data_IF_811922242783
#
_entry.id   IF_811922242783
#
_cell.length_a   1.000
_cell.length_b   1.000
_cell.length_c   1.000
_cell.angle_alpha   90.00
_cell.angle_beta   90.00
_cell.angle_gamma   90.00
#
_symmetry.space_group_name_H-M   'P 1'
#
loop_
_entity.id
_entity.type
_entity.pdbx_description
1 polymer ?
#
# COMPACT_ATOMS: atom_id res chain seq x y z
N UNK A 1 10.81 -0.32 10.56
CA UNK A 1 11.12 -1.31 9.71
C UNK A 1 9.69 -1.31 8.43
N UNK A 2 10.56 -1.62 7.22
CA UNK A 2 9.37 -1.73 6.23
C UNK A 2 8.51 -3.22 6.83
N UNK A 3 7.09 -2.41 6.55
CA UNK A 3 6.09 -3.61 6.43
C UNK A 3 6.32 -4.18 5.30
N UNK A 4 6.97 -5.22 4.62
CA UNK A 4 6.30 -5.90 3.17
C UNK A 4 5.76 -6.94 3.08
N UNK A 5 5.01 -6.64 2.27
CA UNK A 5 3.59 -7.34 1.60
C UNK A 5 3.49 -8.35 0.46
N UNK A 6 2.82 -9.30 0.73
CA UNK A 6 2.74 -10.58 -0.28
C UNK A 6 2.33 -9.89 -1.53
N UNK A 7 2.82 -8.96 -2.19
CA UNK A 7 2.34 -8.46 -3.69
C UNK A 7 1.58 -9.49 -4.78
N UNK A 8 0.29 -9.59 -4.69
CA UNK A 8 -0.34 -10.42 -5.37
C UNK A 8 -0.86 -10.21 -6.95
N UNK A 9 -0.78 -8.95 -7.41
CA UNK A 9 -1.02 -8.20 -8.53
C UNK A 9 -2.30 -7.56 -8.40
N UNK A 10 -2.82 -8.02 -7.41
CA UNK A 10 -4.31 -7.17 -7.31
C UNK A 10 -4.54 -5.84 -6.74
N UNK A 11 -5.83 -5.90 -6.27
CA UNK A 11 -6.10 -4.29 -5.73
C UNK A 11 -6.02 -4.08 -3.97
N UNK A 12 -5.93 -4.90 -3.10
CA UNK A 12 -6.19 -4.99 -1.82
C UNK A 12 -5.16 -4.13 -1.23
N UNK A 13 -6.23 -3.22 -0.22
CA UNK A 13 -4.86 -2.47 0.79
C UNK A 13 -5.02 -2.91 2.22
N UNK A 14 -3.43 -2.78 2.86
CA UNK A 14 -3.26 -3.36 4.36
C UNK A 14 -3.69 -2.29 4.69
N UNK A 15 -4.37 -1.75 5.75
CA UNK A 15 -4.20 -0.82 7.11
C UNK A 15 -3.47 -0.71 7.67
N UNK A 16 -1.90 -0.42 7.98
CA UNK A 16 -0.83 -1.12 9.18
C UNK A 16 -1.41 -0.28 10.31
N UNK A 17 -2.24 -1.09 11.15
CA UNK A 17 -2.68 -0.46 12.57
C UNK A 17 -1.90 -1.41 13.10
N UNK A 18 -0.70 -2.32 13.38
CA UNK A 18 0.19 -2.78 13.73
C UNK A 18 0.27 -3.78 13.80
N UNK A 19 1.09 -4.75 14.29
CA UNK A 19 1.49 -6.17 14.35
C UNK A 19 0.73 -6.90 15.85
N UNK A 20 0.05 -7.75 15.25
CA UNK A 20 -0.05 -8.70 14.21
C UNK A 20 -1.08 -8.62 12.91
N UNK A 21 -0.83 -9.21 11.52
CA UNK A 21 -2.00 -9.05 10.91
C UNK A 21 -1.77 -10.71 10.40
N UNK A 22 -3.06 -10.55 10.01
CA UNK A 22 -3.64 -11.98 9.78
C UNK A 22 -3.60 -12.10 8.22
N UNK A 23 -3.09 -11.54 7.57
CA UNK A 23 -2.43 -11.81 6.10
C UNK A 23 -2.00 -10.35 5.40
N UNK A 24 -0.61 -10.45 4.93
CA UNK A 24 -0.23 -9.53 4.22
C UNK A 24 -0.19 -9.01 2.88
N UNK A 25 -0.98 -10.47 2.87
CA UNK A 25 -1.55 -10.40 1.26
C UNK A 25 -2.21 -9.21 0.58
N UNK A 26 -1.41 -8.41 -0.07
CA UNK A 26 -2.14 -7.10 -0.40
C UNK A 26 -1.24 -6.47 -1.78
N UNK A 27 -1.64 -5.29 -2.58
CA UNK A 27 -1.12 -4.79 -3.56
C UNK A 27 -0.72 -3.19 -3.05
N UNK A 28 -1.14 -2.85 -1.66
CA UNK A 28 -1.16 -1.27 -1.58
C UNK A 28 -0.82 -1.82 0.44
N UNK A 29 -0.55 -0.64 0.93
CA UNK A 29 -0.71 -0.37 2.22
C UNK A 29 -0.98 1.09 2.73
N UNK A 30 -1.33 1.28 3.71
CA UNK A 30 -1.70 2.76 4.48
C UNK A 30 -1.39 3.02 5.97
N UNK A 31 -1.53 3.64 5.88
CA UNK A 31 -0.44 4.06 7.57
C UNK A 31 -0.80 5.66 7.44
N UNK A 32 -1.46 5.66 9.18
CA UNK A 32 -1.76 7.03 10.17
C UNK A 32 -0.75 7.07 11.17
N UNK A 33 0.10 6.17 11.47
CA UNK A 33 1.09 5.46 12.57
C UNK A 33 1.80 5.87 11.85
N UNK A 34 2.77 7.38 13.40
CA UNK A 34 4.15 7.66 12.93
C UNK A 34 5.37 6.18 13.31
N UNK A 35 5.60 6.61 12.53
CA UNK A 35 7.04 5.46 12.51
C UNK A 35 6.86 3.84 11.87
N UNK A 36 5.67 3.64 11.44
CA UNK A 36 5.38 2.86 10.65
C UNK A 36 5.95 3.25 8.67
N UNK A 37 6.12 2.18 8.38
CA UNK A 37 7.01 2.28 6.86
C UNK A 37 6.00 1.24 6.09
N UNK A 38 5.28 2.18 5.27
CA UNK A 38 5.06 1.81 3.63
C UNK A 38 5.72 1.79 3.04
N UNK A 39 5.55 0.02 2.22
CA UNK A 39 6.89 -0.08 1.40
C UNK A 39 6.09 -1.24 0.04
N UNK A 40 6.69 -1.16 -0.94
CA UNK A 40 6.10 -2.10 -2.50
C UNK A 40 7.52 -2.51 -2.85
N UNK A 41 7.71 -3.44 -3.49
CA UNK A 41 8.68 -3.98 -4.02
C UNK A 41 8.48 -3.91 -5.38
N UNK A 42 9.00 -3.09 -6.45
CA UNK A 42 9.37 -3.31 -8.17
C UNK A 42 9.94 -3.74 -8.28
N UNK A 43 9.79 -4.47 -9.65
CA UNK A 43 10.94 -4.81 -10.82
C UNK A 43 9.78 -4.07 -12.08
N UNK A 44 10.17 -2.51 -12.72
CA UNK A 44 9.28 -2.69 -14.05
C UNK A 44 8.01 -2.03 -12.96
N UNK A 45 7.13 -2.63 -12.63
CA UNK A 45 5.43 -2.06 -11.90
C UNK A 45 5.55 -1.31 -11.27
N UNK A 46 4.54 -0.18 -11.60
CA UNK A 46 4.73 1.03 -11.28
C UNK A 46 4.32 1.39 -9.59
N UNK A 47 5.26 1.67 -9.12
CA UNK A 47 5.25 2.28 -7.56
C UNK A 47 4.96 4.25 -7.41
N UNK A 48 3.99 3.48 -6.34
CA UNK A 48 3.24 5.14 -6.26
C UNK A 48 2.77 5.28 -4.53
N UNK A 49 3.80 6.31 -4.24
CA UNK A 49 3.58 6.70 -2.97
C UNK A 49 2.52 8.00 -2.88
N UNK A 50 1.54 8.25 -1.94
CA UNK A 50 0.64 9.03 -1.29
C UNK A 50 0.82 9.41 -0.07
N UNK A 51 0.78 10.82 0.17
CA UNK A 51 0.28 11.53 1.55
C UNK A 51 -0.49 12.51 1.28
N UNK A 52 -1.24 13.00 2.38
CA UNK A 52 -1.96 14.32 2.38
C UNK A 52 -1.10 15.02 2.79
N UNK A 53 -1.64 16.72 2.91
CA UNK A 53 -0.87 17.75 2.83
C UNK A 53 -0.70 18.24 4.15
N UNK A 54 -1.20 17.55 5.06
CA UNK A 54 -1.48 17.69 6.50
C UNK A 54 -0.30 17.11 7.00
N UNK A 55 0.20 16.12 6.57
CA UNK A 55 1.37 15.44 6.86
C UNK A 55 1.22 13.88 7.82
N UNK A 56 -0.17 13.97 8.46
CA UNK A 56 -0.95 12.51 9.03
C UNK A 56 -0.82 11.44 8.59
N UNK A 57 -1.02 11.48 7.15
CA UNK A 57 -1.32 9.86 6.44
C UNK A 57 -0.33 9.53 5.34
N UNK A 58 -0.22 8.41 5.13
CA UNK A 58 0.79 7.83 4.11
C UNK A 58 0.03 6.86 3.25
N UNK A 59 0.32 6.57 2.26
CA UNK A 59 0.10 5.20 1.36
C UNK A 59 1.19 4.81 0.48
N UNK A 60 1.23 3.37 -0.01
CA UNK A 60 2.42 2.73 -0.99
C UNK A 60 1.65 2.10 -1.64
N UNK A 61 1.08 1.77 -3.16
CA UNK A 61 0.67 1.22 -3.67
C UNK A 61 1.89 0.38 -5.10
N UNK A 62 1.64 -0.54 -5.26
CA UNK A 62 2.15 -1.09 -6.08
C UNK A 62 1.44 -2.16 -7.46
N UNK A 63 1.47 -0.93 -8.86
CA UNK A 63 0.55 -0.23 -9.50
C UNK A 63 0.90 -1.37 -10.56
N UNK A 64 1.15 -2.51 -10.50
CA UNK A 64 1.44 -3.77 -11.95
C UNK A 64 0.28 -3.31 -12.61
N UNK A 65 0.10 -3.61 -13.93
CA UNK A 65 -1.44 -3.33 -15.17
C UNK A 65 -2.70 -3.77 -14.57
N UNK A 66 -2.33 -5.08 -14.29
CA UNK A 66 -4.08 -6.14 -13.50
C UNK A 66 -4.05 -5.48 -12.46
N UNK A 67 -3.49 -4.59 -11.50
CA UNK A 67 -3.74 -3.94 -10.19
C UNK A 67 -4.50 -2.28 -10.23
N UNK A 68 -3.83 -1.88 -11.83
CA UNK A 68 -3.84 -0.48 -12.11
C UNK A 68 -5.52 -0.74 -12.40
N UNK A 69 -5.57 -1.53 -13.36
CA UNK A 69 -7.21 -1.62 -14.68
C UNK A 69 -7.62 -2.13 -13.48
N UNK A 70 -7.83 -2.76 -12.14
CA UNK A 70 -8.68 -3.22 -10.97
C UNK A 70 -8.89 -2.23 -10.01
N UNK A 71 -7.93 -0.72 -9.92
CA UNK A 71 -8.27 -0.37 -9.19
C UNK A 71 -7.88 0.09 -7.94
N UNK A 72 -6.46 -0.30 -7.89
CA UNK A 72 -6.00 -0.37 -6.35
C UNK A 72 -5.47 0.94 -6.21
N UNK A 73 -5.76 2.16 -7.02
CA UNK A 73 -5.18 3.62 -6.55
C UNK A 73 -6.50 4.01 -5.98
N UNK A 74 -7.69 3.46 -6.74
CA UNK A 74 -8.93 4.33 -5.91
C UNK A 74 -8.57 3.53 -4.76
N UNK A 75 -8.59 2.04 -4.68
CA UNK A 75 -8.48 1.25 -3.01
C UNK A 75 -7.77 1.94 -2.32
N UNK A 76 -6.65 2.52 -2.51
CA UNK A 76 -5.76 3.18 -1.65
C UNK A 76 -6.21 4.78 -1.43
N UNK A 77 -6.84 5.47 -2.08
CA UNK A 77 -7.33 6.62 -1.87
C UNK A 77 -9.00 6.70 -1.19
N UNK A 78 -9.33 5.56 -0.84
CA UNK A 78 -10.86 5.54 -0.71
C UNK A 78 -10.29 5.09 0.97
N UNK A 79 -8.95 4.95 1.51
CA UNK A 79 -8.68 4.25 2.92
C UNK A 79 -8.47 5.86 3.67
#
# INVERSE_FOLDING_TARGET
>A
KPVWLEQVHGKDVLKLTGEPYVSKRADASYSNTPGTVCAVMTADCLPVLFCNRAGTEVAAAHAGWRGLCSGVLEETVSC
#
